data_IF_981335871518
#
_entry.id   IF_981335871518
#
_cell.length_a   1.000
_cell.length_b   1.000
_cell.length_c   1.000
_cell.angle_alpha   90.00
_cell.angle_beta   90.00
_cell.angle_gamma   90.00
#
_symmetry.space_group_name_H-M   'P 1'
#
loop_
_entity.id
_entity.type
_entity.pdbx_description
1 polymer ?
#
# COMPACT_ATOMS: atom_id res chain seq x y z
N UNK A 1 -5.63 -15.76 -3.30
CA UNK A 1 -5.03 -13.97 -3.44
C UNK A 1 -5.82 -13.65 -4.28
N UNK A 2 -6.11 -12.43 -4.68
CA UNK A 2 -6.71 -11.51 -5.63
C UNK A 2 -5.37 -11.62 -6.55
N UNK A 3 -5.92 -11.23 -7.66
CA UNK A 3 -5.01 -10.86 -8.57
C UNK A 3 -4.26 -9.42 -9.15
N UNK A 4 -3.59 -9.21 -9.61
CA UNK A 4 -2.52 -7.54 -10.14
C UNK A 4 -3.85 -7.64 -11.55
N UNK A 5 -4.02 -8.34 -12.27
CA UNK A 5 -4.42 -7.77 -13.70
C UNK A 5 -5.64 -8.12 -13.70
N UNK A 6 -6.41 -6.89 -14.15
CA UNK A 6 -7.47 -7.00 -14.75
C UNK A 6 -8.38 -6.77 -15.82
N UNK A 7 -8.97 -7.81 -16.80
CA UNK A 7 -9.69 -7.43 -17.99
C UNK A 7 -10.31 -5.95 -17.82
N UNK A 8 -11.03 -5.51 -19.13
CA UNK A 8 -11.47 -4.64 -18.66
C UNK A 8 -13.41 -4.83 -18.25
N UNK A 9 -13.39 -6.11 -18.49
CA UNK A 9 -14.86 -6.52 -18.01
C UNK A 9 -14.73 -6.86 -16.51
N UNK A 10 -13.59 -6.25 -15.49
CA UNK A 10 -13.30 -7.02 -14.13
C UNK A 10 -13.20 -8.54 -14.09
N UNK A 11 -12.96 -9.25 -15.25
CA UNK A 11 -11.94 -10.52 -14.65
C UNK A 11 -10.94 -10.39 -14.40
N UNK A 12 -10.62 -11.63 -13.84
CA UNK A 12 -9.15 -12.08 -13.61
C UNK A 12 -8.52 -12.21 -14.95
N UNK A 13 -7.27 -11.52 -15.56
CA UNK A 13 -6.86 -12.09 -16.71
C UNK A 13 -6.28 -13.64 -16.74
N UNK A 14 -6.66 -14.14 -17.90
CA UNK A 14 -5.79 -15.73 -17.60
C UNK A 14 -4.40 -15.42 -18.39
N UNK A 15 -3.88 -15.58 -17.24
CA UNK A 15 -2.24 -15.96 -17.69
C UNK A 15 -1.69 -17.60 -18.62
N UNK A 16 -1.88 -17.49 -19.96
CA UNK A 16 -1.62 -18.70 -19.85
C UNK A 16 0.28 -19.21 -19.22
N UNK A 17 -0.31 -20.27 -19.07
CA UNK A 17 0.97 -20.75 -17.90
C UNK A 17 1.10 -19.79 -16.77
N UNK A 18 1.14 -20.71 -15.29
CA UNK A 18 1.26 -20.23 -13.65
C UNK A 18 2.36 -19.60 -13.13
N UNK A 19 3.09 -19.19 -14.32
CA UNK A 19 4.52 -18.09 -13.86
C UNK A 19 4.46 -17.08 -13.49
N UNK A 20 3.51 -16.21 -13.59
CA UNK A 20 3.57 -14.57 -13.62
C UNK A 20 3.27 -14.53 -11.94
N UNK A 21 4.12 -13.02 -11.78
CA UNK A 21 3.85 -12.51 -10.46
C UNK A 21 2.52 -11.52 -9.93
N UNK A 22 1.72 -12.33 -9.61
CA UNK A 22 0.23 -11.99 -9.70
C UNK A 22 -0.24 -11.61 -7.76
N UNK A 23 0.58 -11.18 -7.15
CA UNK A 23 0.31 -11.42 -5.48
C UNK A 23 0.79 -10.46 -4.92
N UNK A 24 0.07 -8.94 -5.63
CA UNK A 24 0.37 -7.41 -4.97
C UNK A 24 -0.70 -7.11 -4.31
N UNK A 25 -0.23 -6.01 -3.10
CA UNK A 25 -1.49 -5.51 -2.02
C UNK A 25 -1.57 -3.88 -2.47
N UNK A 26 -0.67 -3.51 -3.09
CA UNK A 26 -0.43 -2.02 -3.11
C UNK A 26 -1.71 -1.34 -4.17
N UNK A 27 -2.11 -2.17 -5.28
CA UNK A 27 -3.09 -1.39 -6.07
C UNK A 27 -4.66 -1.07 -5.45
N UNK A 28 -4.88 -2.26 -4.54
CA UNK A 28 -5.75 -2.44 -3.44
C UNK A 28 -5.76 -1.26 -2.59
N UNK A 29 -4.42 -0.88 -1.98
CA UNK A 29 -4.29 0.15 -0.72
C UNK A 29 -4.61 1.99 -1.66
N UNK A 30 -4.23 1.82 -2.59
CA UNK A 30 -3.88 2.70 -4.10
C UNK A 30 -5.26 3.18 -4.09
N UNK A 31 -6.22 2.43 -4.66
CA UNK A 31 -7.40 2.47 -4.85
C UNK A 31 -8.17 3.40 -3.79
N UNK A 32 -8.11 2.48 -2.48
CA UNK A 32 -8.94 3.59 -1.39
C UNK A 32 -8.49 4.71 -1.40
N UNK A 33 -6.94 4.86 -1.21
CA UNK A 33 -6.92 6.44 -0.97
C UNK A 33 -7.45 7.08 -2.40
N UNK A 34 -7.40 6.81 -3.40
CA UNK A 34 -7.59 7.51 -4.59
C UNK A 34 -9.23 7.68 -4.80
N UNK A 35 -10.08 6.92 -3.98
CA UNK A 35 -11.78 6.63 -4.23
C UNK A 35 -12.13 7.39 -2.96
N UNK A 36 -11.64 7.74 -1.74
CA UNK A 36 -11.78 8.66 -0.52
C UNK A 36 -11.35 9.92 -1.55
N UNK A 37 -10.05 10.24 -2.07
CA UNK A 37 -9.82 12.08 -2.23
C UNK A 37 -10.87 12.28 -3.32
N UNK A 38 -11.15 11.18 -4.43
CA UNK A 38 -11.99 11.71 -5.48
C UNK A 38 -13.85 11.89 -4.43
N UNK A 39 -14.04 11.26 -3.96
CA UNK A 39 -15.52 11.46 -3.07
C UNK A 39 -15.27 12.25 -2.06
N UNK A 40 -14.15 12.77 -1.73
CA UNK A 40 -14.41 13.84 -0.72
C UNK A 40 -14.65 12.98 0.89
N UNK A 41 -14.41 11.44 0.75
CA UNK A 41 -14.73 10.68 2.17
C UNK A 41 -16.20 10.51 2.07
N UNK A 42 -17.25 10.54 1.43
CA UNK A 42 -18.46 10.15 1.29
C UNK A 42 -19.26 9.04 0.32
N UNK A 43 -18.95 7.89 0.59
CA UNK A 43 -19.42 6.66 -0.06
C UNK A 43 -20.65 6.10 -0.21
N UNK A 44 -21.28 5.42 -1.09
CA UNK A 44 -22.21 4.53 -0.76
C UNK A 44 -22.50 3.89 -1.85
N UNK A 45 -24.10 2.65 -1.63
CA UNK A 45 -24.00 1.80 -2.81
C UNK A 45 -23.16 0.93 -3.32
N UNK A 46 -22.56 1.03 -4.69
CA UNK A 46 -22.23 -0.11 -4.81
C UNK A 46 -20.45 0.11 -4.61
N UNK A 47 -20.09 1.35 -4.34
CA UNK A 47 -18.80 1.97 -3.95
C UNK A 47 -18.42 1.83 -2.73
N UNK A 48 -19.59 2.13 -1.51
CA UNK A 48 -19.15 1.44 -0.54
C UNK A 48 -18.94 0.06 0.07
N UNK A 49 -19.55 -0.91 -0.99
CA UNK A 49 -19.54 -2.30 -0.76
C UNK A 49 -18.02 -2.70 -1.13
N UNK A 50 -17.91 -2.40 -2.40
CA UNK A 50 -16.39 -2.87 -2.92
C UNK A 50 -15.43 -2.03 -2.15
N UNK A 51 -15.51 -0.83 -1.49
CA UNK A 51 -14.02 -0.33 0.00
C UNK A 51 -14.31 -1.26 0.84
N UNK A 52 -15.52 -2.04 1.36
CA UNK A 52 -15.68 -2.99 2.77
C UNK A 52 -14.57 -3.93 2.28
N UNK A 53 -14.92 -4.73 0.73
CA UNK A 53 -13.94 -5.72 0.26
C UNK A 53 -12.80 -5.71 0.31
N UNK A 54 -12.48 -4.48 -0.62
CA UNK A 54 -10.87 -4.36 -0.08
C UNK A 54 -10.31 -3.57 0.46
N UNK A 55 -10.74 -3.35 1.72
CA UNK A 55 -10.50 -2.95 3.13
C UNK A 55 -10.48 -4.21 4.02
N UNK A 56 -11.52 -5.24 3.79
CA UNK A 56 -11.41 -6.14 4.62
C UNK A 56 -10.03 -7.20 4.24
N UNK A 57 -9.82 -6.97 2.36
CA UNK A 57 -8.71 -7.90 1.98
C UNK A 57 -7.86 -7.83 2.48
N UNK A 58 -7.44 -6.56 2.47
CA UNK A 58 -6.01 -5.55 3.02
C UNK A 58 -5.77 -5.50 4.70
N UNK A 59 -6.60 -5.49 5.18
CA UNK A 59 -6.71 -5.79 7.21
C UNK A 59 -6.37 -7.19 7.51
N UNK A 60 -6.50 -8.11 6.44
CA UNK A 60 -6.00 -9.40 6.53
C UNK A 60 -4.75 -9.87 6.21
N UNK A 61 -4.42 -9.19 4.91
CA UNK A 61 -3.84 -9.85 3.94
C UNK A 61 -1.87 -9.00 4.56
N UNK A 62 -2.10 -7.47 5.30
CA UNK A 62 -1.20 -6.41 4.96
C UNK A 62 0.68 -7.26 5.33
N UNK A 63 0.19 -8.58 6.49
CA UNK A 63 1.92 -8.96 6.72
C UNK A 63 2.31 -9.89 5.59
N UNK A 64 0.96 -10.29 4.89
CA UNK A 64 1.76 -11.23 3.46
C UNK A 64 3.05 -10.90 2.92
N UNK A 65 4.44 -11.67 2.81
CA UNK A 65 4.81 -11.05 1.45
C UNK A 65 4.07 -11.37 0.33
N UNK A 66 4.58 -10.41 -0.47
CA UNK A 66 4.07 -9.95 -2.00
C UNK A 66 5.03 -9.45 -3.22
N UNK A 67 4.68 -9.75 -4.05
CA UNK A 67 5.11 -8.43 -4.98
C UNK A 67 5.57 -7.22 -4.68
N UNK A 68 6.65 -6.10 -5.40
CA UNK A 68 6.64 -5.03 -5.01
C UNK A 68 6.36 -4.22 -6.07
N UNK A 69 6.17 -3.19 -6.36
CA UNK A 69 5.53 -2.29 -7.28
C UNK A 69 5.79 -2.79 -9.10
N UNK A 70 7.30 -3.29 -8.69
CA UNK A 70 7.82 -4.08 -10.31
C UNK A 70 8.43 -5.26 -10.24
N UNK A 71 7.09 -6.09 -9.78
CA UNK A 71 6.63 -7.81 -9.72
C UNK A 71 8.07 -7.96 -9.49
N UNK A 72 8.62 -7.79 -8.61
CA UNK A 72 10.12 -8.09 -7.87
C UNK A 72 9.77 -8.83 -6.28
N UNK A 73 10.38 -9.69 -6.15
CA UNK A 73 10.77 -10.18 -4.80
C UNK A 73 9.68 -10.34 -3.46
N UNK A 74 8.57 -11.67 -4.77
CA UNK A 74 7.20 -12.12 -3.85
C UNK A 74 7.55 -12.26 -2.62
N UNK A 75 8.58 -12.82 -2.13
CA UNK A 75 8.82 -13.39 -0.92
C UNK A 75 8.78 -12.45 0.20
N UNK A 76 9.06 -11.03 -0.43
CA UNK A 76 9.42 -10.13 0.79
C UNK A 76 8.27 -9.10 1.15
N UNK A 77 8.35 -8.08 2.39
CA UNK A 77 7.43 -7.17 2.17
C UNK A 77 8.01 -5.85 2.00
N UNK A 78 7.46 -5.07 1.50
CA UNK A 78 7.79 -3.87 0.84
C UNK A 78 7.25 -2.47 1.40
N UNK A 79 8.26 -1.68 1.31
CA UNK A 79 7.81 -0.24 2.31
C UNK A 79 6.99 0.57 1.56
N UNK A 80 7.35 0.61 0.19
CA UNK A 80 5.75 1.08 -0.65
C UNK A 80 4.46 0.39 -0.64
N UNK A 81 4.66 -0.50 -0.40
CA UNK A 81 3.73 -1.41 -0.94
C UNK A 81 2.73 -1.16 0.73
N UNK A 82 3.59 -1.51 2.07
CA UNK A 82 3.16 -0.77 3.48
C UNK A 82 2.51 0.42 3.20
N UNK A 83 2.71 1.50 2.46
CA UNK A 83 2.41 2.89 2.25
C UNK A 83 1.24 3.16 1.80
N UNK A 84 0.55 2.58 0.80
CA UNK A 84 -0.27 2.20 0.21
C UNK A 84 -1.25 1.75 0.88
N UNK A 85 -1.05 0.46 1.41
CA UNK A 85 -1.67 -0.27 2.38
C UNK A 85 -2.32 0.65 3.97
N UNK A 86 -1.62 0.66 4.24
CA UNK A 86 -1.79 2.81 5.38
C UNK A 86 -2.89 3.14 5.24
N UNK A 87 -2.36 3.96 3.68
CA UNK A 87 -3.28 4.68 3.31
C UNK A 87 -4.37 4.67 2.66
N UNK A 88 -4.79 3.49 2.30
CA UNK A 88 -5.88 2.55 1.64
C UNK A 88 -6.59 2.41 3.03
N UNK A 89 -6.41 1.78 3.78
CA UNK A 89 -6.75 1.55 5.22
C UNK A 89 -7.25 2.96 5.86
N UNK A 90 -6.62 3.51 5.96
CA UNK A 90 -7.33 5.02 6.86
C UNK A 90 -8.05 5.44 6.08
N UNK A 91 -7.84 5.85 4.51
CA UNK A 91 -9.17 6.62 4.03
C UNK A 91 -10.53 5.60 4.23
N UNK A 92 -10.19 3.96 3.79
CA UNK A 92 -11.44 3.32 4.22
C UNK A 92 -12.04 3.34 5.64
N UNK A 93 -11.48 3.16 6.32
CA UNK A 93 -11.59 3.64 7.92
C UNK A 93 -12.64 4.94 8.25
N UNK A 94 -12.17 5.81 7.63
CA UNK A 94 -12.98 7.29 7.91
C UNK A 94 -14.22 7.22 6.63
N UNK A 95 -14.43 6.97 5.86
CA UNK A 95 -15.34 6.44 4.50
C UNK A 95 -16.29 5.59 5.59
N UNK A 96 -16.49 4.35 6.00
CA UNK A 96 -16.74 3.51 6.67
C UNK A 96 -16.97 3.58 7.88
N UNK A 97 -16.61 4.85 8.81
CA UNK A 97 -16.61 4.84 10.04
C UNK A 97 -16.24 3.69 10.80
N UNK A 98 -15.09 2.91 10.44
CA UNK A 98 -14.64 1.58 10.83
C UNK A 98 -13.16 1.90 11.80
N UNK A 99 -13.63 1.96 13.30
CA UNK A 99 -12.17 1.96 13.69
C UNK A 99 -11.39 0.86 13.81
N UNK A 100 -11.86 -0.65 13.43
CA UNK A 100 -11.23 -1.63 13.60
C UNK A 100 -9.69 -1.57 12.13
N UNK A 101 -10.47 -0.46 10.95
CA UNK A 101 -9.58 -0.30 9.81
C UNK A 101 -8.19 0.15 10.23
N UNK A 102 -8.60 1.80 10.74
CA UNK A 102 -8.01 2.47 11.86
C UNK A 102 -6.87 1.65 12.44
N UNK A 103 -7.37 0.94 13.30
CA UNK A 103 -6.29 0.01 14.20
C UNK A 103 -5.27 -0.54 13.57
N UNK A 104 -5.96 -0.97 12.27
CA UNK A 104 -5.11 -1.76 11.41
C UNK A 104 -4.07 -0.91 10.32
N UNK A 105 -4.71 0.36 10.00
CA UNK A 105 -3.71 1.34 9.51
C UNK A 105 -2.41 1.68 10.64
N UNK A 106 -3.18 1.85 11.74
CA UNK A 106 -1.85 2.27 12.96
C UNK A 106 -0.90 1.00 12.96
N UNK A 107 -1.43 0.07 13.09
CA UNK A 107 -0.60 -0.70 13.05
C UNK A 107 0.65 -1.51 11.83
N UNK A 108 0.13 -1.14 10.33
CA UNK A 108 0.76 -1.17 9.33
C UNK A 108 1.84 0.14 9.15
N UNK A 109 1.38 1.09 9.20
CA UNK A 109 2.13 2.74 10.01
C UNK A 109 3.64 2.51 10.64
N UNK A 110 3.03 1.96 12.20
CA UNK A 110 4.08 1.19 13.27
C UNK A 110 5.15 0.06 12.46
N UNK A 111 4.51 -0.74 11.48
CA UNK A 111 5.68 -1.30 11.05
C UNK A 111 6.70 -0.75 9.96
N UNK A 112 5.94 -0.05 9.19
CA UNK A 112 7.06 0.65 8.36
C UNK A 112 7.75 1.62 9.02
N UNK A 113 7.78 2.38 9.86
CA UNK A 113 8.57 3.57 10.77
C UNK A 113 9.70 2.86 11.42
N UNK A 114 8.91 1.52 11.84
CA UNK A 114 10.19 0.47 13.12
C UNK A 114 11.14 -0.03 12.37
N UNK A 115 10.56 -0.87 10.80
CA UNK A 115 11.11 -1.84 10.58
C UNK A 115 11.62 -1.70 9.07
N UNK A 116 11.23 -0.21 8.16
CA UNK A 116 12.12 -0.46 7.18
C UNK A 116 12.63 1.61 7.13
N UNK A 117 13.23 1.62 8.10
CA UNK A 117 14.11 2.88 8.49
C UNK A 117 15.53 3.07 8.30
N UNK A 118 16.15 2.40 8.15
CA UNK A 118 17.85 2.67 8.28
C UNK A 118 19.02 3.78 8.42
N UNK A 119 19.61 3.86 8.88
CA UNK A 119 20.79 5.09 9.02
C UNK A 119 19.68 6.17 8.72
N UNK A 120 18.45 6.36 9.26
CA UNK A 120 17.84 7.70 9.29
C UNK A 120 16.86 7.73 7.67
N UNK A 121 17.26 6.55 7.20
CA UNK A 121 16.30 7.10 5.76
C UNK A 121 15.32 6.06 5.83
N UNK A 122 14.38 5.60 4.87
CA UNK A 122 13.28 4.80 4.50
C UNK A 122 14.03 3.79 3.33
N UNK A 123 14.21 2.54 3.36
CA UNK A 123 14.74 1.36 2.53
C UNK A 123 13.39 0.64 2.24
N UNK A 124 13.51 -0.45 1.15
CA UNK A 124 12.65 -0.41 0.37
C UNK A 124 11.97 -1.76 1.41
N UNK A 125 12.34 -2.39 1.94
CA UNK A 125 11.54 -2.76 3.36
C UNK A 125 12.61 -3.95 4.45
N UNK A 126 12.04 -4.56 5.01
CA UNK A 126 12.46 -4.98 6.92
C UNK A 126 13.64 -6.00 6.06
N UNK A 127 13.91 -6.29 4.91
CA UNK A 127 14.87 -7.18 4.52
C UNK A 127 15.54 -6.97 3.31
N UNK A 128 15.16 -5.69 3.20
CA UNK A 128 16.14 -4.90 2.00
C UNK A 128 16.56 -3.54 2.37
N UNK A 129 17.58 -3.18 2.61
CA UNK A 129 18.76 -2.11 3.11
C UNK A 129 18.63 -0.91 1.72
N UNK A 130 18.20 -1.60 0.66
CA UNK A 130 18.49 -0.73 -0.62
C UNK A 130 17.66 0.69 -0.18
N UNK A 131 17.24 1.60 -1.13
CA UNK A 131 16.63 2.53 -1.63
C UNK A 131 15.84 2.27 -3.25
N UNK A 132 14.58 2.64 -3.58
CA UNK A 132 13.79 2.69 -4.05
C UNK A 132 13.14 3.81 -4.53
N UNK A 133 12.84 4.42 -5.77
CA UNK A 133 12.24 5.41 -6.15
C UNK A 133 10.78 6.17 -5.70
N UNK A 134 10.15 4.26 -5.55
CA UNK A 134 8.27 4.41 -5.30
C UNK A 134 8.50 4.72 -3.56
N UNK A 135 9.98 4.60 -2.92
CA UNK A 135 9.58 5.11 -1.26
C UNK A 135 9.08 6.78 -1.18
N UNK A 136 9.21 7.48 -2.19
CA UNK A 136 8.59 8.89 -2.50
C UNK A 136 7.18 8.76 -2.20
N UNK A 137 6.14 7.83 -2.53
CA UNK A 137 5.35 7.61 -1.86
C UNK A 137 5.03 7.91 -0.63
N UNK A 138 5.65 7.31 0.14
CA UNK A 138 5.27 7.45 1.00
C UNK A 138 4.96 9.00 2.26
N UNK A 139 5.79 9.90 1.45
CA UNK A 139 5.40 11.42 1.68
C UNK A 139 4.25 11.91 0.73
N UNK A 140 4.48 11.63 -0.75
CA UNK A 140 3.80 12.11 -2.03
C UNK A 140 3.39 11.11 -2.38
N UNK A 141 2.18 10.49 -3.00
CA UNK A 141 0.66 11.24 -2.56
C UNK A 141 -0.16 10.54 -1.04
N UNK A 142 0.64 9.50 -0.48
CA UNK A 142 -0.12 8.87 0.63
C UNK A 142 0.26 9.77 1.97
N UNK A 143 0.86 11.06 2.18
CA UNK A 143 0.92 11.88 2.94
C UNK A 143 1.47 11.05 4.63
N UNK A 144 2.30 10.02 4.65
CA UNK A 144 2.25 9.57 5.95
C UNK A 144 3.56 10.27 6.70
N UNK A 145 4.46 10.72 5.98
CA UNK A 145 5.39 12.03 6.82
C UNK A 145 5.34 13.06 5.92
N UNK A 146 5.67 14.02 6.63
CA UNK A 146 5.79 15.09 5.79
C UNK A 146 6.57 15.51 4.61
N UNK A 147 6.54 15.89 3.46
CA UNK A 147 7.83 16.26 2.57
C UNK A 147 8.87 16.93 3.34
N UNK A 148 9.27 17.70 3.98
CA UNK A 148 10.53 17.94 5.09
C UNK A 148 10.87 17.27 6.18
N UNK A 149 10.21 15.94 6.52
CA UNK A 149 10.53 14.88 7.35
C UNK A 149 12.08 14.74 6.64
N UNK A 150 13.13 15.01 8.29
CA UNK A 150 14.20 14.44 8.40
C UNK A 150 14.61 13.02 7.01
N UNK A 151 13.58 12.58 7.62
CA UNK A 151 13.86 10.53 6.70
C UNK A 151 13.44 10.88 5.28
N UNK A 152 12.58 11.11 5.14
CA UNK A 152 12.18 11.76 3.78
C UNK A 152 13.47 12.28 2.56
N UNK A 153 13.93 13.11 3.49
CA UNK A 153 15.38 14.28 3.01
C UNK A 153 16.32 12.98 2.38
N UNK A 154 16.55 12.72 3.93
CA UNK A 154 17.43 11.53 3.57
C UNK A 154 17.42 10.27 2.51
N UNK A 155 16.29 10.24 1.79
CA UNK A 155 15.98 8.62 1.80
C UNK A 155 15.52 9.36 -0.04
N UNK A 156 15.76 10.94 -0.42
CA UNK A 156 15.77 11.40 -0.96
C UNK A 156 17.29 12.00 -1.94
N UNK A 157 18.29 11.85 -0.94
CA UNK A 157 19.39 12.03 -1.08
C UNK A 157 20.19 10.78 -1.20
N UNK A 158 19.47 9.60 -0.93
CA UNK A 158 20.08 7.91 -1.28
C UNK A 158 19.54 7.60 -2.51
N UNK A 159 18.77 8.04 -2.98
CA UNK A 159 17.88 7.76 -4.43
C UNK A 159 18.58 8.67 -5.80
N UNK A 160 19.66 10.13 -5.30
CA UNK A 160 20.20 10.67 -6.62
C UNK A 160 21.40 9.89 -6.67
#
# INVERSE_FOLDING_TARGET
MLPTRYTLEGRREAVADDEWPNFQLDGYGTWLFAIESHLGGEVSGDAARAVEIASDYLAAAWQLPCYDYWEEFGDRVHASTLAAVEAGLHAAAAMLNRDDLEQTARAVNQKLVTECVVGGAFVKGPSDDRVDASLISIATPFNLVAVDDPRMSATIERIR
#
